data_IF_620914626653
#
_entry.id   IF_620914626653
#
_cell.length_a   1.000
_cell.length_b   1.000
_cell.length_c   1.000
_cell.angle_alpha   90.00
_cell.angle_beta   90.00
_cell.angle_gamma   90.00
#
_symmetry.space_group_name_H-M   'P 1'
#
loop_
_entity.id
_entity.type
_entity.pdbx_description
1 polymer ?
#
# COMPACT_ATOMS: atom_id res chain seq x y z
N UNK A 1 30.14 -5.05 -39.79
CA UNK A 1 29.78 -4.12 -38.20
C UNK A 1 28.95 -5.05 -37.35
N UNK A 2 29.50 -5.56 -36.76
CA UNK A 2 28.84 -6.72 -35.11
C UNK A 2 28.59 -5.76 -34.43
N UNK A 3 27.05 -5.79 -33.81
CA UNK A 3 26.81 -4.88 -32.88
C UNK A 3 27.83 -4.80 -31.73
N UNK A 4 27.88 -3.79 -30.68
CA UNK A 4 28.27 -3.51 -29.85
C UNK A 4 27.47 -3.67 -29.08
N UNK A 5 26.14 -4.13 -28.35
CA UNK A 5 25.16 -4.14 -27.12
C UNK A 5 24.40 -5.17 -27.03
N UNK A 6 25.58 -6.80 -27.56
CA UNK A 6 24.64 -7.52 -27.06
C UNK A 6 26.20 -8.76 -26.31
N UNK A 7 26.88 -7.97 -25.38
CA UNK A 7 27.31 -8.36 -23.85
C UNK A 7 27.36 -7.80 -23.12
N UNK A 8 26.15 -7.00 -22.44
CA UNK A 8 26.27 -6.15 -20.96
C UNK A 8 24.84 -6.76 -20.25
N UNK A 9 24.65 -7.89 -20.42
CA UNK A 9 23.21 -8.26 -19.23
C UNK A 9 24.13 -9.06 -17.96
N UNK A 10 25.31 -9.53 -18.50
CA UNK A 10 25.60 -9.79 -17.19
C UNK A 10 26.49 -9.81 -15.83
N UNK A 11 26.73 -8.35 -16.88
CA UNK A 11 27.76 -7.73 -16.22
C UNK A 11 27.27 -6.54 -14.84
N UNK A 12 25.74 -6.09 -15.38
CA UNK A 12 25.01 -5.08 -14.71
C UNK A 12 24.03 -5.66 -13.44
N UNK A 13 24.15 -6.67 -13.19
CA UNK A 13 23.22 -7.73 -12.18
C UNK A 13 23.95 -7.52 -11.06
N UNK A 14 25.14 -7.18 -10.60
CA UNK A 14 25.82 -7.07 -9.09
C UNK A 14 25.66 -5.34 -8.45
N UNK A 15 25.04 -4.60 -9.22
CA UNK A 15 24.40 -3.56 -9.10
C UNK A 15 23.36 -3.42 -8.42
N UNK A 16 22.48 -3.95 -8.84
CA UNK A 16 20.98 -3.96 -8.53
C UNK A 16 21.05 -4.21 -7.21
N UNK A 17 19.65 -3.62 -6.62
CA UNK A 17 19.04 -3.97 -5.01
C UNK A 17 18.76 -5.44 -5.23
N UNK A 18 18.87 -5.56 -3.98
CA UNK A 18 18.85 -7.20 -3.80
C UNK A 18 17.07 -7.08 -3.67
N UNK A 19 16.09 -6.27 -3.54
CA UNK A 19 14.78 -6.30 -3.80
C UNK A 19 14.45 -6.03 -5.64
N UNK A 20 15.24 -6.06 -6.46
CA UNK A 20 15.02 -5.84 -7.65
C UNK A 20 15.47 -7.61 -8.11
N UNK A 21 16.75 -7.69 -7.75
CA UNK A 21 17.37 -9.50 -7.69
C UNK A 21 16.49 -10.01 -7.77
N UNK A 22 15.92 -9.95 -6.16
CA UNK A 22 14.84 -11.61 -5.67
C UNK A 22 13.64 -11.37 -5.92
N UNK A 23 13.66 -10.15 -6.87
CA UNK A 23 11.92 -10.29 -7.95
C UNK A 23 11.53 -11.55 -8.20
N UNK A 24 10.45 -12.05 -8.05
CA UNK A 24 9.99 -13.44 -8.52
C UNK A 24 9.63 -13.43 -9.86
N UNK A 25 9.65 -14.18 -10.85
CA UNK A 25 9.72 -14.17 -12.34
C UNK A 25 8.76 -15.50 -12.50
N UNK A 26 7.93 -15.73 -11.73
CA UNK A 26 6.73 -17.09 -11.68
C UNK A 26 5.93 -16.87 -10.68
N UNK A 27 4.61 -17.76 -10.79
CA UNK A 27 3.86 -17.42 -9.81
C UNK A 27 4.31 -18.27 -8.49
N UNK A 28 4.64 -19.20 -8.72
CA UNK A 28 4.68 -20.20 -7.40
C UNK A 28 6.50 -19.82 -6.77
N UNK A 29 7.23 -18.54 -7.37
CA UNK A 29 7.64 -17.85 -6.43
C UNK A 29 7.24 -16.62 -5.70
N UNK A 30 5.84 -16.66 -6.11
CA UNK A 30 5.48 -15.08 -5.29
C UNK A 30 4.59 -15.56 -4.20
N UNK A 31 5.10 -14.89 -3.24
CA UNK A 31 4.73 -14.75 -1.61
C UNK A 31 3.47 -14.29 -0.98
N UNK A 32 2.32 -14.71 -0.82
CA UNK A 32 1.42 -14.28 -0.29
C UNK A 32 0.45 -13.82 -1.56
N UNK A 33 -1.06 -13.14 -1.63
CA UNK A 33 -1.74 -12.84 -2.33
C UNK A 33 -2.91 -14.15 -2.92
N UNK A 34 -3.02 -15.22 -2.06
CA UNK A 34 -3.40 -16.77 -2.22
C UNK A 34 -4.93 -16.63 -2.60
N UNK A 35 -5.59 -15.38 -2.64
CA UNK A 35 -6.95 -15.47 -3.04
C UNK A 35 -7.01 -14.43 -4.38
N UNK A 36 -5.52 -14.19 -4.63
CA UNK A 36 -5.59 -13.80 -6.20
C UNK A 36 -4.71 -14.66 -7.28
N UNK A 37 -4.12 -15.19 -6.91
CA UNK A 37 -2.22 -16.10 -7.55
C UNK A 37 -2.98 -17.31 -7.30
N UNK A 38 -3.31 -18.20 -6.00
CA UNK A 38 -3.61 -19.07 -5.70
C UNK A 38 -4.08 -20.11 -6.74
N UNK A 39 -4.09 -21.42 -6.46
CA UNK A 39 -4.01 -22.20 -7.72
C UNK A 39 -5.39 -22.06 -8.36
N UNK A 40 -6.78 -21.86 -7.51
CA UNK A 40 -7.83 -21.64 -8.35
C UNK A 40 -8.45 -19.77 -8.54
N UNK A 41 -7.29 -19.08 -8.44
CA UNK A 41 -7.34 -18.09 -8.19
C UNK A 41 -7.93 -17.51 -9.73
N UNK A 42 -8.72 -16.03 -9.95
CA UNK A 42 -8.91 -15.80 -11.00
C UNK A 42 -7.70 -15.52 -11.84
N UNK A 43 -6.83 -14.76 -11.48
CA UNK A 43 -5.68 -14.46 -12.06
C UNK A 43 -4.68 -15.53 -13.04
N UNK A 44 -4.82 -16.89 -11.99
CA UNK A 44 -4.26 -17.83 -12.13
C UNK A 44 -4.77 -18.46 -13.61
N UNK A 45 -6.15 -18.57 -13.53
CA UNK A 45 -7.27 -19.11 -14.25
C UNK A 45 -6.82 -18.17 -16.00
N UNK A 46 -6.99 -17.21 -15.52
CA UNK A 46 -6.82 -16.43 -16.90
C UNK A 46 -5.27 -16.27 -17.43
N UNK A 47 -4.42 -16.29 -16.79
CA UNK A 47 -3.00 -16.93 -17.53
C UNK A 47 -3.06 -17.94 -18.16
N UNK A 48 -3.18 -19.25 -17.13
CA UNK A 48 -3.43 -20.61 -18.17
C UNK A 48 -4.49 -20.40 -19.11
N UNK A 49 -5.51 -19.86 -19.34
CA UNK A 49 -6.23 -19.72 -20.49
C UNK A 49 -5.68 -18.69 -21.89
N UNK A 50 -4.89 -17.58 -21.35
CA UNK A 50 -4.29 -17.02 -21.90
C UNK A 50 -5.36 -15.77 -22.54
N UNK A 51 -6.24 -15.19 -21.49
CA UNK A 51 -7.60 -14.45 -21.16
C UNK A 51 -7.46 -13.62 -20.55
N UNK A 52 -6.23 -13.08 -20.44
CA UNK A 52 -5.61 -11.82 -19.53
C UNK A 52 -6.63 -10.32 -20.16
N UNK A 53 -7.06 -9.36 -19.13
CA UNK A 53 -8.25 -8.47 -19.50
C UNK A 53 -7.34 -7.25 -18.29
N UNK A 54 -7.66 -6.18 -18.88
CA UNK A 54 -7.33 -4.91 -18.51
C UNK A 54 -7.94 -5.04 -16.74
N UNK A 55 -6.98 -4.53 -16.00
CA UNK A 55 -7.24 -4.48 -14.24
C UNK A 55 -6.25 -3.74 -13.90
N UNK A 56 -6.82 -3.38 -12.05
CA UNK A 56 -6.03 -2.41 -11.75
C UNK A 56 -5.87 -3.17 -10.14
N UNK A 57 -4.58 -3.04 -9.84
CA UNK A 57 -4.22 -3.68 -8.52
C UNK A 57 -3.66 -2.28 -7.54
N UNK A 58 -5.15 -2.64 -6.36
CA UNK A 58 -4.93 -1.79 -5.39
C UNK A 58 -4.38 -2.52 -4.39
N UNK A 59 -3.39 -1.60 -3.54
CA UNK A 59 -2.76 -2.38 -2.03
C UNK A 59 -1.32 -0.80 -2.06
N UNK A 60 -1.31 -1.26 -0.43
CA UNK A 60 0.42 -0.72 0.02
C UNK A 60 0.95 -1.11 -0.80
N UNK A 61 2.21 -0.26 -0.48
CA UNK A 61 3.93 -0.87 -1.08
C UNK A 61 4.33 -1.97 -1.07
N UNK A 62 5.49 -2.54 -1.86
CA UNK A 62 6.11 -3.65 -1.54
C UNK A 62 4.83 -4.94 -1.73
N UNK A 63 3.99 -5.02 -1.57
CA UNK A 63 3.12 -6.03 -1.67
C UNK A 63 3.25 -6.95 -3.21
N UNK A 64 3.82 -6.61 -4.25
CA UNK A 64 4.24 -6.92 -5.39
C UNK A 64 3.72 -6.80 -6.17
N UNK A 65 2.71 -5.32 -6.34
CA UNK A 65 1.91 -4.79 -7.47
C UNK A 65 2.66 -5.25 -9.07
N UNK A 66 3.57 -4.47 -9.18
CA UNK A 66 4.46 -4.88 -10.13
C UNK A 66 5.16 -5.82 -10.83
N UNK A 67 5.64 -6.99 -9.55
CA UNK A 67 6.08 -8.18 -9.60
C UNK A 67 4.78 -9.09 -10.53
N UNK A 68 3.33 -9.00 -10.05
CA UNK A 68 2.52 -9.42 -10.59
C UNK A 68 2.13 -9.13 -11.86
N UNK A 69 2.09 -7.33 -12.15
CA UNK A 69 2.22 -7.48 -13.67
C UNK A 69 3.44 -8.00 -14.39
N UNK A 70 4.73 -7.76 -14.60
CA UNK A 70 5.81 -8.68 -15.07
C UNK A 70 5.32 -10.08 -15.06
N UNK A 71 5.51 -10.56 -13.99
CA UNK A 71 5.17 -12.56 -14.15
C UNK A 71 3.85 -12.79 -15.37
N UNK A 72 2.36 -11.74 -14.92
CA UNK A 72 1.60 -12.20 -16.35
C UNK A 72 1.83 -12.10 -17.78
N UNK A 73 2.67 -11.11 -17.82
CA UNK A 73 2.97 -10.57 -18.97
C UNK A 73 4.37 -11.80 -19.58
N UNK A 74 5.28 -11.99 -18.43
CA UNK A 74 6.30 -12.99 -19.03
C UNK A 74 5.21 -14.81 -19.39
N UNK A 75 4.13 -14.83 -18.32
CA UNK A 75 3.53 -15.91 -18.57
C UNK A 75 2.60 -16.46 -20.00
N UNK A 76 2.21 -14.97 -20.05
CA UNK A 76 1.13 -14.41 -21.10
C UNK A 76 2.12 -14.34 -23.13
N UNK A 77 3.21 -14.27 -23.04
CA UNK A 77 4.16 -13.79 -23.44
C UNK A 77 3.94 -12.42 -24.49
N UNK A 78 3.34 -11.98 -23.21
CA UNK A 78 2.67 -10.56 -23.65
C UNK A 78 4.07 -9.67 -24.05
N UNK A 79 4.11 -8.29 -24.78
CA UNK A 79 5.10 -7.66 -24.52
C UNK A 79 4.62 -6.10 -23.26
N UNK A 80 5.60 -6.12 -22.45
CA UNK A 80 5.36 -5.18 -21.56
C UNK A 80 5.90 -4.04 -21.65
N UNK A 81 5.04 -3.32 -21.17
CA UNK A 81 5.89 -1.66 -21.01
C UNK A 81 5.10 -1.26 -20.43
N UNK A 82 6.34 0.01 -19.32
CA UNK A 82 6.42 0.40 -17.80
C UNK A 82 6.02 2.06 -18.02
N UNK A 83 5.00 2.56 -17.33
CA UNK A 83 4.98 3.65 -17.58
C UNK A 83 4.82 4.49 -15.94
N UNK A 84 5.23 5.21 -15.90
CA UNK A 84 5.65 6.23 -15.00
C UNK A 84 4.33 7.41 -14.53
N UNK A 85 3.21 7.69 -13.84
CA UNK A 85 2.48 8.55 -13.64
C UNK A 85 3.15 9.85 -13.11
N UNK A 86 4.20 9.19 -12.80
CA UNK A 86 5.29 10.92 -12.78
C UNK A 86 5.45 11.73 -13.54
N UNK A 87 6.42 10.74 -14.22
CA UNK A 87 7.30 11.20 -15.33
C UNK A 87 6.37 11.16 -16.41
N UNK A 88 5.34 10.40 -16.90
CA UNK A 88 4.74 10.14 -18.15
C UNK A 88 3.84 11.44 -18.67
N UNK A 89 3.88 11.80 -19.73
CA UNK A 89 2.70 13.35 -20.60
C UNK A 89 2.13 12.48 -21.38
N UNK A 90 1.27 12.96 -22.23
CA UNK A 90 0.08 12.63 -22.51
C UNK A 90 1.14 12.14 -24.41
N UNK A 91 2.17 12.78 -24.68
CA UNK A 91 2.47 12.54 -25.73
C UNK A 91 3.50 11.18 -25.52
N UNK A 92 3.89 10.91 -24.49
CA UNK A 92 4.56 9.24 -24.37
C UNK A 92 3.01 8.11 -24.28
N UNK A 93 2.28 8.71 -23.84
CA UNK A 93 1.35 7.99 -24.02
C UNK A 93 0.71 7.42 -25.06
N UNK A 94 0.68 8.18 -26.31
CA UNK A 94 0.23 8.58 -27.15
C UNK A 94 1.41 7.43 -28.19
N UNK A 95 2.90 7.45 -27.76
CA UNK A 95 3.67 7.07 -28.82
C UNK A 95 3.66 5.46 -28.25
N UNK A 96 3.44 5.03 -27.23
CA UNK A 96 3.03 3.83 -26.88
C UNK A 96 1.41 2.91 -27.32
N UNK A 97 0.60 3.52 -27.47
CA UNK A 97 -0.60 3.22 -28.23
C UNK A 97 -0.40 3.46 -29.54
N UNK A 98 0.89 3.74 -30.25
CA UNK A 98 0.91 3.88 -32.02
C UNK A 98 1.57 2.32 -31.78
N UNK A 99 2.21 1.87 -30.73
CA UNK A 99 3.28 0.75 -30.63
C UNK A 99 2.72 -0.62 -30.41
N UNK A 100 1.63 -0.19 -29.72
CA UNK A 100 0.85 -1.55 -29.58
C UNK A 100 0.02 -1.57 -30.17
N UNK A 101 -0.58 -0.84 -31.22
CA UNK A 101 -1.31 -1.15 -32.61
C UNK A 101 -0.66 -1.82 -33.45
N UNK A 102 0.74 -1.46 -33.76
CA UNK A 102 1.73 -2.05 -34.46
C UNK A 102 1.56 -3.14 -33.81
N UNK A 103 1.94 -4.13 -32.35
CA UNK A 103 2.57 -4.96 -32.05
C UNK A 103 0.75 -5.96 -32.32
N UNK A 104 -0.47 -5.38 -32.16
CA UNK A 104 -1.74 -5.86 -32.56
C UNK A 104 -1.67 -6.42 -33.59
N UNK A 105 -1.53 -5.94 -34.52
CA UNK A 105 -1.16 -6.01 -35.99
C UNK A 105 -0.33 -7.48 -36.34
N UNK A 106 0.56 -7.30 -35.51
CA UNK A 106 1.55 -8.83 -35.75
C UNK A 106 0.83 -9.46 -35.16
N UNK A 107 -0.09 -9.57 -34.74
CA UNK A 107 -0.40 -10.85 -33.02
C UNK A 107 -0.10 -10.99 -32.05
N UNK A 108 0.74 -10.34 -31.72
CA UNK A 108 1.22 -9.35 -30.32
C UNK A 108 0.33 -8.50 -29.34
N UNK A 109 0.28 -9.42 -28.00
CA UNK A 109 -0.74 -8.68 -27.09
C UNK A 109 0.66 -7.83 -26.46
N UNK A 110 -0.55 -6.68 -26.10
CA UNK A 110 0.94 -5.33 -25.31
C UNK A 110 0.17 -5.48 -23.53
N UNK A 111 0.87 -5.33 -22.72
CA UNK A 111 0.81 -5.07 -21.99
C UNK A 111 1.30 -3.83 -21.02
N UNK A 112 0.46 -2.63 -21.00
CA UNK A 112 0.76 -1.55 -20.74
C UNK A 112 0.92 -0.99 -19.04
N UNK A 113 1.93 -1.29 -18.18
CA UNK A 113 1.60 -1.26 -16.99
C UNK A 113 1.59 0.14 -16.47
N UNK A 114 0.92 0.38 -16.06
CA UNK A 114 0.98 1.97 -15.33
C UNK A 114 0.94 1.93 -13.47
N UNK A 115 2.29 2.60 -13.27
CA UNK A 115 2.25 2.70 -11.96
C UNK A 115 2.12 4.00 -11.20
N UNK A 116 1.35 3.79 -10.11
CA UNK A 116 0.50 5.12 -9.39
C UNK A 116 -0.12 5.57 -10.04
N UNK A 117 -1.28 5.15 -11.17
CA UNK A 117 -1.90 5.61 -11.82
C UNK A 117 -3.08 6.82 -11.53
N UNK A 118 -3.25 6.74 -10.20
CA UNK A 118 -3.86 7.98 -9.46
C UNK A 118 -3.32 9.09 -9.21
N UNK A 119 -1.72 9.22 -9.93
CA UNK A 119 -1.35 10.54 -10.34
C UNK A 119 -1.61 11.18 -11.76
N UNK A 120 -1.88 10.14 -12.74
CA UNK A 120 -2.38 10.96 -13.90
C UNK A 120 -4.11 11.81 -14.09
N UNK A 121 -3.44 12.50 -14.12
CA UNK A 121 -4.92 13.27 -14.42
C UNK A 121 -6.07 12.79 -15.33
N UNK A 122 -6.94 13.43 -15.42
CA UNK A 122 -7.84 12.45 -16.06
C UNK A 122 -8.37 12.81 -17.21
N UNK A 123 -7.40 14.10 -18.08
CA UNK A 123 -7.46 13.40 -19.44
C UNK A 123 -6.10 12.61 -20.33
N UNK A 124 -5.60 12.23 -19.10
CA UNK A 124 -4.42 10.93 -19.15
C UNK A 124 -4.92 9.50 -19.37
N UNK A 125 -5.75 9.99 -18.24
CA UNK A 125 -6.60 8.22 -17.85
C UNK A 125 -7.39 7.98 -19.31
N UNK A 126 -8.38 9.21 -20.23
CA UNK A 126 -9.20 9.03 -20.58
C UNK A 126 -8.80 8.68 -22.08
N UNK A 127 -7.20 9.24 -22.50
CA UNK A 127 -6.50 8.60 -23.39
C UNK A 127 -5.92 7.15 -23.17
N UNK A 128 -6.30 6.08 -22.13
CA UNK A 128 -6.21 4.81 -22.52
C UNK A 128 -7.78 4.14 -23.11
N UNK A 129 -8.88 4.63 -22.64
CA UNK A 129 -10.28 4.27 -22.86
C UNK A 129 -10.60 3.44 -24.22
N UNK A 130 -10.33 4.31 -25.23
CA UNK A 130 -10.75 3.84 -26.69
C UNK A 130 -9.64 2.77 -26.86
N UNK A 131 -8.11 2.63 -26.16
CA UNK A 131 -7.33 1.26 -26.99
C UNK A 131 -7.63 0.38 -25.71
N UNK A 132 -8.23 0.27 -24.77
CA UNK A 132 -8.43 -1.26 -23.59
C UNK A 132 -9.68 -1.37 -24.59
N UNK A 133 -10.74 -0.46 -24.33
CA UNK A 133 -11.90 -0.98 -25.24
C UNK A 133 -12.04 -1.75 -26.28
N UNK A 134 -11.12 -0.97 -27.47
CA UNK A 134 -10.59 -2.26 -28.76
C UNK A 134 -9.57 -3.20 -28.65
N UNK A 135 -9.25 -3.29 -27.58
CA UNK A 135 -8.34 -4.39 -27.25
C UNK A 135 -6.84 -4.24 -27.73
N UNK A 136 -6.60 -2.66 -28.22
CA UNK A 136 -5.09 -2.46 -28.55
C UNK A 136 -4.20 -2.43 -27.71
N UNK A 137 -4.63 -2.69 -25.94
CA UNK A 137 -3.70 -2.40 -25.03
C UNK A 137 -4.42 -3.39 -23.63
N UNK A 138 -3.93 -3.77 -23.19
CA UNK A 138 -4.39 -4.78 -21.65
C UNK A 138 -3.42 -3.62 -21.13
N UNK A 139 -4.76 -2.53 -20.12
CA UNK A 139 -4.41 -2.20 -18.77
C UNK A 139 -3.79 -2.59 -17.67
N UNK A 140 -2.85 -2.94 -16.81
CA UNK A 140 -2.57 -3.13 -15.51
C UNK A 140 -1.87 -2.04 -14.92
N UNK A 141 -3.32 -1.28 -14.27
CA UNK A 141 -2.71 0.18 -13.78
C UNK A 141 -2.52 -0.77 -12.17
N UNK A 142 -1.54 0.30 -11.10
CA UNK A 142 -1.20 -0.09 -10.09
C UNK A 142 -1.36 1.05 -8.55
N UNK A 143 -2.03 0.61 -8.06
CA UNK A 143 -2.26 2.17 -7.09
C UNK A 143 -2.36 1.72 -5.61
N UNK A 144 -1.61 2.88 -4.50
CA UNK A 144 -2.05 2.49 -3.26
C UNK A 144 -3.14 3.38 -2.52
N UNK A 145 -4.01 3.91 -3.19
CA UNK A 145 -4.67 5.09 -2.98
C UNK A 145 -6.36 4.05 -3.35
N UNK A 146 -7.50 4.86 -2.89
CA UNK A 146 -8.25 4.10 -3.08
C UNK A 146 -9.21 4.36 -4.82
N UNK A 147 -8.87 3.03 -5.33
CA UNK A 147 -9.21 3.53 -7.41
C UNK A 147 -10.68 4.30 -7.46
N UNK A 148 -11.52 3.96 -6.65
CA UNK A 148 -13.57 4.64 -6.56
C UNK A 148 -12.81 6.29 -6.65
N UNK A 149 -12.03 6.63 -5.74
CA UNK A 149 -11.80 7.94 -5.90
C UNK A 149 -11.12 8.47 -7.11
N UNK A 150 -9.41 8.04 -6.86
CA UNK A 150 -9.11 8.56 -8.06
C UNK A 150 -9.04 8.04 -9.21
N UNK A 151 -9.15 7.13 -9.62
CA UNK A 151 -9.16 6.23 -10.86
C UNK A 151 -11.03 6.89 -11.80
N UNK A 152 -11.05 6.76 -12.97
CA UNK A 152 -11.65 7.30 -13.99
C UNK A 152 -12.88 6.56 -13.91
N UNK A 153 -14.11 6.84 -13.47
CA UNK A 153 -15.44 6.12 -13.46
C UNK A 153 -15.26 4.88 -14.85
N UNK A 154 -15.18 5.94 -16.05
CA UNK A 154 -15.31 4.95 -17.38
C UNK A 154 -14.06 4.40 -17.67
N UNK A 155 -12.84 4.19 -16.64
CA UNK A 155 -11.91 3.21 -17.04
C UNK A 155 -12.11 2.15 -15.98
N UNK A 156 -12.60 2.33 -14.60
CA UNK A 156 -13.06 1.22 -13.58
C UNK A 156 -14.20 0.61 -14.03
N UNK A 157 -15.07 1.05 -15.07
CA UNK A 157 -16.22 0.11 -16.00
C UNK A 157 -15.36 -1.16 -16.94
N UNK A 158 -14.53 -0.35 -17.54
CA UNK A 158 -13.26 -1.46 -18.14
C UNK A 158 -12.30 -2.33 -17.45
N UNK A 159 -11.97 -2.09 -16.60
CA UNK A 159 -11.50 -2.68 -15.57
C UNK A 159 -11.63 -3.31 -14.24
N UNK A 160 -10.94 -4.50 -14.07
CA UNK A 160 -11.01 -5.34 -12.88
C UNK A 160 -10.17 -4.76 -11.59
N UNK A 161 -10.71 -4.58 -10.73
CA UNK A 161 -9.58 -4.09 -9.32
C UNK A 161 -9.57 -5.50 -8.49
N UNK A 162 -8.45 -5.48 -8.72
CA UNK A 162 -7.52 -6.47 -7.61
C UNK A 162 -6.97 -6.14 -6.21
N UNK A 163 -7.50 -6.03 -4.47
CA UNK A 163 -7.23 -5.52 -3.90
C UNK A 163 -5.99 -6.63 -3.79
N UNK A 164 -4.77 -6.21 -3.37
CA UNK A 164 -3.74 -6.77 -2.70
C UNK A 164 -3.37 -6.48 -1.16
N UNK A 165 -3.55 -7.22 -0.58
CA UNK A 165 -2.94 -7.40 1.06
C UNK A 165 -1.67 -7.14 1.81
N UNK A 166 -1.45 -6.41 2.58
CA UNK A 166 0.17 -6.71 3.05
C UNK A 166 0.36 -8.07 2.87
N UNK A 167 1.52 -8.04 2.94
CA UNK A 167 1.91 -9.93 3.23
C UNK A 167 2.29 -10.08 4.96
N UNK A 168 1.80 -11.16 5.01
CA UNK A 168 2.62 -11.76 6.64
C UNK A 168 3.65 -12.15 7.02
N UNK A 169 3.88 -11.80 8.24
CA UNK A 169 5.23 -12.15 8.56
C UNK A 169 5.70 -13.27 8.14
N UNK A 170 5.47 -14.37 7.85
CA UNK A 170 5.66 -15.73 7.34
C UNK A 170 5.99 -15.44 5.91
N UNK A 171 5.52 -14.70 5.27
CA UNK A 171 5.78 -14.40 3.98
C UNK A 171 6.47 -13.67 3.14
N UNK A 172 6.89 -12.69 4.59
CA UNK A 172 8.33 -12.27 4.71
C UNK A 172 9.29 -12.73 4.99
N UNK A 173 9.24 -13.93 6.03
CA UNK A 173 10.26 -14.56 6.51
C UNK A 173 11.02 -15.57 5.29
N UNK A 174 9.55 -15.77 4.90
CA UNK A 174 9.51 -16.93 3.44
C UNK A 174 10.51 -16.07 2.29
N UNK A 175 10.25 -14.88 1.66
CA UNK A 175 10.85 -13.75 1.22
C UNK A 175 12.41 -13.59 1.50
N UNK A 176 12.57 -13.40 2.97
CA UNK A 176 14.62 -13.11 3.87
C UNK A 176 15.07 -14.55 3.22
N UNK A 177 14.49 -15.87 3.94
CA UNK A 177 15.41 -17.04 3.58
C UNK A 177 15.45 -17.90 2.47
N UNK A 178 14.62 -16.96 1.12
CA UNK A 178 15.38 -17.33 -0.30
C UNK A 178 16.56 -15.89 -0.76
N UNK A 179 15.64 -14.78 0.14
CA UNK A 179 17.11 -14.18 -0.42
C UNK A 179 18.75 -14.98 0.10
N UNK A 180 18.46 -15.13 0.92
CA UNK A 180 20.23 -15.67 1.85
C UNK A 180 20.50 -16.89 1.39
N UNK A 181 19.58 -17.67 0.69
CA UNK A 181 19.86 -19.01 0.18
C UNK A 181 20.13 -19.04 -1.48
N UNK A 182 19.65 -17.95 -2.36
CA UNK A 182 19.43 -17.55 -3.65
C UNK A 182 20.71 -17.02 -4.11
N UNK A 183 21.34 -15.54 -3.05
CA UNK A 183 22.00 -14.82 -3.42
C UNK A 183 23.09 -15.63 -3.07
N UNK A 184 24.48 -15.81 -3.81
CA UNK A 184 25.88 -16.31 -4.01
C UNK A 184 26.87 -15.44 -3.08
N UNK A 185 26.79 -14.12 -2.62
CA UNK A 185 26.81 -12.88 -1.93
C UNK A 185 26.76 -13.73 -0.08
N UNK A 186 25.64 -14.10 0.01
CA UNK A 186 25.03 -14.72 1.62
C UNK A 186 25.26 -15.40 1.90
N UNK A 187 26.00 -16.53 0.82
CA UNK A 187 26.38 -17.89 1.19
C UNK A 187 27.31 -17.99 2.63
N UNK A 188 28.12 -16.78 2.78
CA UNK A 188 28.72 -16.76 3.95
C UNK A 188 28.28 -15.80 5.01
N UNK A 189 27.02 -15.68 5.26
CA UNK A 189 26.34 -14.67 6.03
C UNK A 189 25.60 -15.31 6.95
N UNK A 190 25.78 -15.26 8.49
CA UNK A 190 25.24 -16.52 9.37
C UNK A 190 24.53 -15.50 10.31
N UNK A 191 23.11 -15.29 9.84
CA UNK A 191 21.88 -14.85 10.95
C UNK A 191 20.77 -14.84 11.78
N UNK A 192 20.69 -14.92 13.10
CA UNK A 192 19.97 -15.39 13.93
C UNK A 192 18.70 -15.45 13.62
N UNK A 193 17.26 -16.21 13.56
CA UNK A 193 16.24 -16.25 13.41
C UNK A 193 15.33 -15.07 14.29
N UNK A 194 16.21 -15.00 15.38
CA UNK A 194 15.24 -13.81 15.83
C UNK A 194 15.65 -12.04 15.18
N UNK A 195 16.87 -12.20 14.31
CA UNK A 195 17.23 -11.11 13.41
C UNK A 195 16.16 -11.08 12.55
N UNK A 196 16.17 -12.09 11.71
CA UNK A 196 15.05 -12.29 10.44
C UNK A 196 13.46 -11.68 10.95
N UNK A 197 12.76 -12.11 12.53
CA UNK A 197 11.61 -11.72 12.49
C UNK A 197 11.57 -10.78 12.91
N UNK A 198 12.50 -9.64 13.73
CA UNK A 198 12.48 -8.43 13.97
C UNK A 198 12.70 -7.57 12.74
N UNK A 199 13.64 -8.44 11.32
CA UNK A 199 13.44 -7.47 9.94
C UNK A 199 11.91 -7.20 9.39
N UNK A 200 11.19 -8.57 9.52
CA UNK A 200 10.21 -9.25 8.92
C UNK A 200 8.89 -8.21 10.05
N UNK A 201 9.17 -7.76 11.25
CA UNK A 201 8.16 -7.06 11.80
C UNK A 201 8.04 -5.68 11.73
N UNK A 202 9.03 -5.27 11.72
CA UNK A 202 9.44 -3.81 10.91
C UNK A 202 9.26 -3.22 9.63
N UNK A 203 9.22 -4.42 8.81
CA UNK A 203 8.88 -4.05 7.07
C UNK A 203 7.01 -3.81 7.05
N UNK A 204 6.41 -4.12 8.09
CA UNK A 204 5.02 -4.08 8.19
C UNK A 204 4.39 -4.73 6.79
N UNK A 205 4.97 -5.91 6.31
CA UNK A 205 4.33 -6.40 5.27
C UNK A 205 4.86 -5.76 3.61
N UNK A 206 6.18 -5.23 3.69
CA UNK A 206 6.44 -4.78 2.72
C UNK A 206 7.88 -5.23 2.52
N UNK A 207 7.92 -6.05 1.45
CA UNK A 207 8.70 -7.04 0.71
C UNK A 207 9.97 -6.19 0.67
N UNK A 208 9.91 -4.86 -0.19
CA UNK A 208 10.97 -4.53 -0.24
C UNK A 208 11.38 -3.67 0.56
N UNK A 209 11.28 -2.99 1.36
CA UNK A 209 11.28 -2.60 2.79
C UNK A 209 12.42 -3.60 3.48
N UNK A 210 11.88 -5.09 3.76
CA UNK A 210 12.22 -6.65 4.04
C UNK A 210 14.06 -6.52 3.87
N UNK A 211 13.82 -6.27 2.13
CA UNK A 211 15.31 -6.68 1.70
C UNK A 211 15.97 -6.03 1.92
N UNK A 212 15.96 -4.46 1.42
CA UNK A 212 16.48 -3.50 1.95
C UNK A 212 17.10 -3.60 3.54
N UNK A 213 16.31 -3.29 4.05
CA UNK A 213 16.74 -3.92 5.21
C UNK A 213 17.83 -4.76 5.65
N UNK A 214 17.34 -5.93 5.21
CA UNK A 214 18.51 -7.26 5.11
C UNK A 214 19.40 -6.99 4.33
N UNK A 215 19.62 -6.08 3.39
CA UNK A 215 21.50 -5.59 2.40
C UNK A 215 21.77 -5.08 2.93
N UNK A 216 21.31 -4.20 3.44
CA UNK A 216 21.82 -3.03 4.34
C UNK A 216 22.76 -3.34 5.48
N UNK A 217 22.18 -4.20 6.17
CA UNK A 217 22.83 -5.04 7.40
C UNK A 217 23.89 -5.92 7.32
N UNK A 218 23.68 -6.66 6.50
CA UNK A 218 24.62 -7.68 5.45
C UNK A 218 25.81 -6.67 5.26
N UNK A 219 25.35 -5.25 4.41
CA UNK A 219 26.63 -4.52 3.80
C UNK A 219 27.36 -3.95 4.72
N UNK A 220 26.77 -3.41 6.28
CA UNK A 220 27.68 -2.80 7.37
C UNK A 220 28.23 -3.74 8.28
N UNK A 221 27.67 -5.05 8.39
CA UNK A 221 28.55 -6.26 9.07
C UNK A 221 29.80 -6.28 8.97
N UNK A 222 30.64 -6.50 9.94
CA UNK A 222 32.24 -6.72 9.26
C UNK A 222 32.08 -8.54 9.30
N UNK A 223 33.25 -8.34 8.23
CA UNK A 223 33.61 -9.64 7.63
C UNK A 223 34.26 -10.26 9.19
N UNK A 224 33.94 -11.47 9.83
CA UNK A 224 35.24 -12.21 10.43
C UNK A 224 35.49 -13.77 10.44
N UNK A 225 37.20 -13.92 10.73
CA UNK A 225 37.05 -15.28 10.13
C UNK A 225 36.31 -15.65 8.93
N UNK A 226 35.99 -14.86 7.74
CA UNK A 226 35.93 -15.08 6.57
C UNK A 226 34.30 -15.36 6.18
N UNK A 227 33.36 -15.22 7.50
CA UNK A 227 31.65 -15.08 7.54
C UNK A 227 31.67 -13.71 8.04
N UNK A 228 30.24 -13.53 7.68
CA UNK A 228 29.50 -11.97 8.36
C UNK A 228 28.62 -12.41 9.13
N UNK A 229 28.33 -12.71 10.69
CA UNK A 229 27.26 -13.04 11.83
C UNK A 229 26.53 -11.80 12.41
N UNK A 230 25.37 -12.28 11.96
CA UNK A 230 24.87 -10.91 12.50
C UNK A 230 23.58 -11.29 13.58
N UNK A 231 24.33 -10.46 14.33
CA UNK A 231 23.86 -10.79 16.15
C UNK A 231 22.14 -9.35 16.07
N UNK A 232 21.41 -9.71 17.37
CA UNK A 232 20.87 -8.60 17.29
C UNK A 232 21.14 -7.39 17.76
N UNK A 233 22.49 -7.35 18.60
CA UNK A 233 23.29 -6.38 18.93
C UNK A 233 23.52 -5.85 17.64
N UNK A 234 24.16 -5.92 16.57
CA UNK A 234 24.48 -5.59 14.88
C UNK A 234 23.45 -5.21 14.38
N UNK A 235 22.36 -5.81 14.62
CA UNK A 235 20.66 -5.24 13.51
C UNK A 235 20.59 -3.84 14.29
N UNK A 236 20.76 -4.31 16.05
CA UNK A 236 20.14 -3.15 16.77
C UNK A 236 20.64 -1.65 16.18
N UNK A 237 22.18 -1.75 16.59
CA UNK A 237 23.53 -0.82 15.75
C UNK A 237 23.36 -0.04 14.39
N UNK A 238 22.85 -1.20 13.26
CA UNK A 238 22.77 -0.78 11.96
C UNK A 238 21.17 -0.12 11.38
N UNK A 239 20.24 -0.54 12.49
CA UNK A 239 19.00 0.49 12.32
C UNK A 239 18.67 1.37 13.10
N UNK A 240 19.59 2.46 13.17
CA UNK A 240 19.36 3.64 14.35
C UNK A 240 18.84 3.71 15.06
N UNK A 241 19.32 3.27 16.77
CA UNK A 241 18.34 3.37 18.02
C UNK A 241 17.14 3.85 18.17
N UNK A 242 16.57 4.01 17.14
CA UNK A 242 15.31 4.79 17.41
C UNK A 242 14.02 4.18 16.83
N UNK A 243 14.36 3.05 15.85
CA UNK A 243 13.28 2.07 15.29
C UNK A 243 12.74 1.22 16.17
N UNK A 244 13.77 0.36 16.96
CA UNK A 244 13.74 -0.45 17.93
C UNK A 244 12.80 -0.14 19.09
N UNK A 245 12.57 0.39 19.88
CA UNK A 245 11.72 1.12 20.74
C UNK A 245 10.18 1.06 20.66
N UNK A 246 9.91 1.42 19.58
CA UNK A 246 8.78 1.00 19.01
C UNK A 246 7.81 -0.12 18.65
N UNK A 247 8.60 -1.20 17.91
CA UNK A 247 8.15 -1.94 17.12
C UNK A 247 8.86 -3.47 17.95
N UNK A 248 8.88 -3.74 19.80
CA UNK A 248 8.79 -5.03 19.99
C UNK A 248 7.37 -6.12 19.67
N UNK A 249 6.21 -5.29 19.22
CA UNK A 249 5.23 -6.17 18.81
C UNK A 249 4.41 -5.20 17.86
N UNK A 250 3.99 -5.78 16.75
CA UNK A 250 2.59 -5.03 15.77
C UNK A 250 1.67 -4.97 16.63
N UNK A 251 1.53 -5.52 18.01
CA UNK A 251 0.03 -5.03 18.88
C UNK A 251 0.16 -3.58 19.45
N UNK A 252 1.70 -3.08 19.51
CA UNK A 252 1.58 -2.07 20.48
C UNK A 252 1.52 -0.38 19.47
N UNK A 253 1.13 -0.91 18.66
CA UNK A 253 0.90 -0.04 17.23
C UNK A 253 -0.67 0.61 17.77
N UNK A 254 -1.83 -0.81 17.65
CA UNK A 254 -2.55 -0.79 18.03
C UNK A 254 -2.87 -0.72 19.17
N UNK A 255 -2.38 -0.58 20.05
CA UNK A 255 -2.38 -0.91 21.37
C UNK A 255 -2.31 0.65 22.08
N UNK A 256 -1.06 1.55 21.54
CA UNK A 256 -1.03 2.60 22.19
C UNK A 256 -2.37 3.56 21.28
N UNK A 257 -2.49 3.40 20.37
CA UNK A 257 -3.67 4.51 19.36
C UNK A 257 -5.11 4.17 19.89
N UNK A 258 -5.24 2.82 20.63
CA UNK A 258 -5.87 2.04 21.85
C UNK A 258 -6.20 2.80 22.66
N UNK A 259 -5.02 3.46 23.38
CA UNK A 259 -5.22 4.03 24.78
C UNK A 259 -5.54 5.24 24.73
N UNK A 260 -4.55 6.01 23.66
CA UNK A 260 -5.00 6.75 23.22
C UNK A 260 -6.47 7.46 23.38
N UNK A 261 -7.09 6.88 22.37
CA UNK A 261 -8.58 6.52 22.10
C UNK A 261 -9.85 6.13 23.48
N UNK A 262 -8.90 5.84 24.31
CA UNK A 262 -9.31 4.94 25.88
C UNK A 262 -9.48 6.23 26.58
N UNK A 263 -8.28 7.16 26.34
CA UNK A 263 -7.95 8.32 27.98
C UNK A 263 -8.93 8.90 27.51
N UNK A 264 -8.74 9.82 25.69
CA UNK A 264 -10.01 10.75 24.90
C UNK A 264 -11.38 10.26 26.11
N UNK A 265 -11.98 8.88 25.25
CA UNK A 265 -12.81 8.83 26.08
C UNK A 265 -13.41 8.97 27.39
N UNK A 266 -12.20 8.16 28.30
CA UNK A 266 -12.51 8.66 29.71
C UNK A 266 -12.31 10.30 29.77
N UNK A 267 -11.93 11.12 29.02
CA UNK A 267 -11.85 12.44 29.49
C UNK A 267 -10.60 13.24 30.15
N UNK A 268 -9.31 12.19 29.78
CA UNK A 268 -8.05 12.36 30.81
C UNK A 268 -7.44 12.68 29.49
N UNK A 269 -7.14 14.05 29.78
CA UNK A 269 -6.26 14.83 28.57
C UNK A 269 -4.95 14.52 28.96
N UNK A 270 -4.20 14.26 30.27
CA UNK A 270 -3.02 14.28 30.48
C UNK A 270 -2.59 12.63 30.02
N UNK A 271 -3.41 11.76 30.15
CA UNK A 271 -3.15 10.10 29.71
C UNK A 271 -3.12 10.48 28.50
N UNK A 272 -3.96 11.14 27.65
CA UNK A 272 -3.88 11.68 25.71
C UNK A 272 -3.00 11.92 25.57
N UNK A 273 -2.28 13.25 26.20
CA UNK A 273 -1.41 13.52 25.49
C UNK A 273 0.41 12.90 25.91
N UNK A 274 0.26 11.75 26.86
CA UNK A 274 1.35 10.55 27.12
C UNK A 274 1.50 9.99 25.99
N UNK A 275 0.21 9.32 25.71
CA UNK A 275 0.29 8.08 24.47
C UNK A 275 0.43 8.70 22.95
N UNK A 276 0.06 10.06 23.07
CA UNK A 276 0.32 11.01 21.75
C UNK A 276 1.79 11.24 21.63
N UNK A 277 2.59 11.67 22.69
CA UNK A 277 3.51 11.82 22.69
C UNK A 277 4.60 10.28 22.64
N UNK A 278 4.32 9.52 23.40
CA UNK A 278 5.18 8.26 23.02
C UNK A 278 4.35 7.98 21.32
N UNK A 279 3.84 8.17 20.58
CA UNK A 279 3.14 7.84 19.54
C UNK A 279 4.40 8.61 18.31
N UNK A 280 4.51 10.13 18.77
CA UNK A 280 5.31 10.78 17.87
C UNK A 280 6.13 10.47 18.10
N UNK A 281 7.47 10.02 19.34
CA UNK A 281 8.50 9.81 19.93
C UNK A 281 8.95 8.64 19.27
N UNK A 282 7.99 7.96 19.13
CA UNK A 282 8.40 6.45 18.18
C UNK A 282 7.89 6.61 16.64
N UNK A 283 7.83 7.40 16.40
CA UNK A 283 8.37 7.83 14.77
C UNK A 283 7.06 7.27 13.94
N UNK A 284 5.97 7.84 14.83
CA UNK A 284 4.52 7.26 14.02
C UNK A 284 4.39 8.55 13.24
N UNK A 285 3.10 8.11 11.76
CA UNK A 285 2.97 9.31 10.71
C UNK A 285 1.95 10.35 11.65
N UNK A 286 2.36 11.04 11.53
CA UNK A 286 1.55 12.57 12.40
C UNK A 286 0.17 12.70 11.48
N UNK A 287 -0.43 12.40 10.27
CA UNK A 287 -1.25 12.10 9.24
C UNK A 287 -2.24 11.12 9.64
N UNK A 288 -0.99 9.80 9.82
CA UNK A 288 -2.12 8.91 10.72
C UNK A 288 -3.14 9.07 11.80
N UNK A 289 -2.26 9.72 12.52
CA UNK A 289 -2.88 9.60 14.30
C UNK A 289 -3.88 11.07 14.01
N UNK A 290 -3.73 11.80 13.12
CA UNK A 290 -4.80 13.33 12.73
C UNK A 290 -5.90 12.58 12.18
N UNK A 291 -5.93 11.49 11.33
CA UNK A 291 -7.10 10.65 10.56
C UNK A 291 -7.46 10.01 11.65
N UNK A 292 -7.26 9.31 12.56
CA UNK A 292 -7.32 8.67 13.45
C UNK A 292 -8.82 9.63 14.69
N UNK A 293 -8.01 10.88 14.73
CA UNK A 293 -8.48 12.08 15.88
C UNK A 293 -10.35 12.04 14.83
N UNK A 294 -9.51 12.52 13.56
CA UNK A 294 -11.02 12.94 12.57
C UNK A 294 -12.30 11.93 12.94
N UNK A 295 -11.88 10.13 12.89
CA UNK A 295 -12.58 9.16 13.02
C UNK A 295 -13.22 9.41 14.49
N UNK A 296 -12.01 9.91 15.58
CA UNK A 296 -12.52 9.70 17.29
C UNK A 296 -13.72 11.31 17.04
N UNK A 297 -13.63 12.42 16.99
CA UNK A 297 -14.32 13.47 16.39
C UNK A 297 -16.03 13.24 16.36
N UNK A 298 -15.95 12.37 14.88
CA UNK A 298 -17.20 11.54 14.46
C UNK A 298 -18.10 10.68 15.02
N UNK A 299 -17.13 9.99 15.75
CA UNK A 299 -17.74 8.41 16.21
C UNK A 299 -17.68 8.32 17.46
N UNK A 300 -17.30 9.45 18.59
CA UNK A 300 -17.57 9.25 19.88
C UNK A 300 -17.84 10.07 20.28
N UNK A 301 -17.76 11.82 19.61
CA UNK A 301 -18.08 12.85 19.76
C UNK A 301 -19.47 13.45 19.01
N UNK A 302 -19.19 13.02 17.85
CA UNK A 302 -20.81 13.34 16.86
C UNK A 302 -21.61 14.78 16.95
N UNK A 303 -22.36 14.98 16.96
CA UNK A 303 -23.41 16.15 17.76
C UNK A 303 -23.08 16.50 18.76
N UNK A 304 -22.95 15.56 19.77
CA UNK A 304 -22.56 16.67 20.93
C UNK A 304 -21.73 17.72 21.16
N UNK A 305 -20.79 18.08 20.30
CA UNK A 305 -20.16 18.84 20.21
C UNK A 305 -19.38 18.68 18.41
N UNK A 306 -20.21 19.42 17.38
CA UNK A 306 -20.14 19.66 15.83
C UNK A 306 -18.61 20.49 15.52
N UNK A 307 -18.33 20.95 16.51
CA UNK A 307 -16.65 21.60 16.19
C UNK A 307 -15.61 20.95 16.45
N UNK A 308 -15.73 19.55 17.27
CA UNK A 308 -14.52 18.50 17.62
C UNK A 308 -14.68 18.03 15.74
N UNK A 309 -14.95 18.13 14.65
CA UNK A 309 -15.06 17.49 13.60
C UNK A 309 -13.87 18.42 13.06
N UNK A 310 -14.24 20.05 12.99
CA UNK A 310 -13.91 21.00 12.19
C UNK A 310 -12.22 20.96 12.88
N UNK A 311 -12.24 21.01 13.66
CA UNK A 311 -10.99 21.13 14.71
C UNK A 311 -9.86 20.12 14.43
N UNK A 312 -10.43 18.87 14.43
CA UNK A 312 -9.87 17.63 13.95
C UNK A 312 -9.27 17.69 12.24
N UNK A 313 -10.16 17.84 11.77
CA UNK A 313 -9.56 18.27 10.09
C UNK A 313 -9.35 19.29 9.69
N UNK A 314 -8.91 20.61 10.55
CA UNK A 314 -8.10 21.57 10.98
C UNK A 314 -6.86 21.10 11.16
N UNK A 315 -6.71 20.46 11.97
CA UNK A 315 -5.38 20.03 13.20
C UNK A 315 -4.50 18.78 11.74
N UNK A 316 -5.64 18.18 11.08
CA UNK A 316 -4.64 17.56 9.82
C UNK A 316 -4.66 18.12 8.96
N UNK A 317 -4.71 19.41 8.19
CA UNK A 317 -4.28 20.16 7.36
C UNK A 317 -3.03 20.64 8.01
N UNK A 318 -3.15 21.07 9.09
CA UNK A 318 -1.87 21.73 9.76
C UNK A 318 -0.55 20.67 9.69
N UNK A 319 -0.79 19.58 9.81
CA UNK A 319 0.15 18.36 10.01
C UNK A 319 0.44 18.10 8.49
N UNK A 320 -0.04 18.58 7.50
CA UNK A 320 0.09 17.71 6.27
C UNK A 320 1.17 19.12 6.00
N UNK A 321 0.79 20.59 6.57
CA UNK A 321 1.49 21.57 5.89
C UNK A 321 2.67 21.73 6.59
N UNK A 322 2.32 21.87 7.88
CA UNK A 322 4.00 22.36 8.91
C UNK A 322 4.58 21.17 8.82
N UNK A 323 4.50 19.55 8.52
CA UNK A 323 4.97 18.51 9.12
C UNK A 323 5.92 18.42 10.26
N UNK A 324 6.34 17.37 10.60
CA UNK A 324 7.10 17.04 12.07
C UNK A 324 8.04 18.14 11.88
N UNK A 325 8.72 18.43 13.46
CA UNK A 325 8.26 18.54 14.44
C UNK A 325 6.86 19.50 15.17
N UNK A 326 7.54 20.52 13.93
CA UNK A 326 6.17 21.60 14.38
C UNK A 326 4.99 21.23 14.51
N UNK A 327 4.55 20.09 13.69
CA UNK A 327 2.92 19.66 13.82
C UNK A 327 2.31 18.74 15.23
N UNK A 328 3.22 18.49 15.92
CA UNK A 328 3.32 18.08 17.39
C UNK A 328 2.35 18.75 18.14
N UNK A 329 2.29 19.91 18.34
CA UNK A 329 1.42 21.19 18.90
C UNK A 329 0.24 21.34 18.41
N UNK A 330 0.50 21.24 16.92
CA UNK A 330 -1.08 20.83 16.34
C UNK A 330 -1.97 19.41 16.67
N UNK A 331 -1.25 18.33 16.88
CA UNK A 331 -1.90 17.41 17.70
C UNK A 331 -1.85 17.22 19.02
N UNK A 332 -0.86 17.61 19.77
CA UNK A 332 -1.77 18.29 21.18
C UNK A 332 -3.11 18.98 21.46
N UNK A 333 -2.99 19.95 20.70
CA UNK A 333 -4.17 20.70 20.77
C UNK A 333 -5.46 20.08 20.64
N UNK A 334 -5.71 19.65 19.94
CA UNK A 334 -7.12 18.88 19.28
C UNK A 334 -6.98 17.77 19.99
N UNK A 335 -5.81 16.77 20.47
CA UNK A 335 -6.44 15.76 21.50
C UNK A 335 -7.02 16.44 22.81
N UNK A 336 -6.26 17.48 23.47
CA UNK A 336 -6.82 17.98 24.83
C UNK A 336 -8.24 18.33 24.30
N UNK A 337 -8.39 19.00 22.77
CA UNK A 337 -9.82 19.43 22.66
C UNK A 337 -10.95 18.57 22.55
N UNK A 338 -10.75 17.14 22.36
CA UNK A 338 -11.32 16.48 21.77
C UNK A 338 -11.47 15.41 23.33
N UNK A 339 -10.74 15.42 24.08
CA UNK A 339 -10.93 14.83 25.48
C UNK A 339 -11.65 15.83 26.43
N UNK A 340 -11.95 16.81 26.33
CA UNK A 340 -12.86 17.63 27.20
C UNK A 340 -13.82 17.86 26.67
N UNK A 341 -14.34 17.42 25.29
CA UNK A 341 -15.30 17.07 24.65
C UNK A 341 -16.55 16.26 25.57
N UNK A 342 -18.04 17.03 25.03
CA UNK A 342 -18.86 16.11 25.95
C UNK A 342 -18.75 14.52 24.65
N UNK A 343 -18.75 13.40 24.98
CA UNK A 343 -18.58 12.39 24.36
C UNK A 343 -20.61 11.77 24.17
N UNK A 344 -20.96 11.43 22.83
CA UNK A 344 -21.86 10.94 22.39
C UNK A 344 -21.67 9.88 21.11
N UNK A 345 -21.88 9.09 20.88
CA UNK A 345 -21.90 7.66 20.04
C UNK A 345 -23.53 7.50 19.11
N UNK A 346 -24.35 8.07 19.79
CA UNK A 346 -25.74 8.30 18.98
C UNK A 346 -25.90 8.40 17.63
N UNK A 347 -25.09 9.00 17.11
CA UNK A 347 -24.88 9.32 15.50
C UNK A 347 -24.56 7.55 14.77
N UNK A 348 -22.83 7.71 15.61
CA UNK A 348 -22.81 5.86 15.00
C UNK A 348 -23.59 5.11 15.22
N UNK A 349 -24.22 4.52 16.14
CA UNK A 349 -25.13 3.56 16.65
C UNK A 349 -26.41 3.44 15.75
N UNK A 350 -27.14 5.05 15.51
CA UNK A 350 -27.96 5.27 14.55
C UNK A 350 -27.90 4.71 13.23
N UNK A 351 -26.70 5.39 12.81
CA UNK A 351 -26.02 4.96 11.34
C UNK A 351 -26.07 3.22 11.32
N UNK A 352 -25.29 2.43 12.03
CA UNK A 352 -25.43 1.11 11.67
C UNK A 352 -26.36 0.67 12.05
N UNK A 353 -27.34 0.62 12.74
CA UNK A 353 -28.90 0.51 12.41
C UNK A 353 -29.64 0.37 11.50
N UNK A 354 -29.60 1.37 11.00
CA UNK A 354 -30.11 1.91 9.42
C UNK A 354 -29.02 1.20 8.23
N UNK A 355 -27.75 0.91 8.09
CA UNK A 355 -27.28 0.72 7.31
C UNK A 355 -27.61 -0.96 7.82
N UNK A 356 -27.87 -1.80 8.52
CA UNK A 356 -28.38 -3.20 9.08
C UNK A 356 -29.32 -3.04 7.81
N UNK A 357 -30.74 -2.25 7.81
CA UNK A 357 -31.69 -2.61 7.79
C UNK A 357 -31.62 -2.28 6.03
N UNK A 358 -30.83 -1.13 5.30
CA UNK A 358 -30.35 -1.26 4.20
C UNK A 358 -29.95 -2.62 3.60
N UNK A 359 -29.37 -3.27 4.49
CA UNK A 359 -28.81 -4.43 3.71
C UNK A 359 -29.66 -5.92 3.52
N UNK A 360 -30.56 -5.53 4.72
CA UNK A 360 -31.79 -6.60 4.95
C UNK A 360 -32.66 -6.51 4.04
N UNK A 361 -32.93 -4.72 3.43
CA UNK A 361 -33.97 -4.58 2.38
C UNK A 361 -33.64 -4.35 1.81
N UNK A 362 -34.13 -5.08 0.50
CA UNK A 362 -33.74 -4.97 -1.15
C UNK A 362 -34.71 -3.85 -1.97
N UNK A 363 -35.64 -3.38 -1.21
CA UNK A 363 -36.46 -2.36 -1.88
C UNK A 363 -36.28 -0.66 -1.16
N UNK A 364 -36.07 -0.20 -2.59
CA UNK A 364 -36.12 1.42 -2.56
C UNK A 364 -37.20 1.81 -1.48
N UNK A 365 -36.86 1.99 0.00
CA UNK A 365 -37.70 2.79 0.10
C UNK A 365 -37.72 4.18 0.43
N UNK A 366 -38.69 4.83 -0.83
CA UNK A 366 -39.21 6.24 -0.87
C UNK A 366 -39.97 6.32 0.07
N UNK A 367 -39.27 7.22 1.25
CA UNK A 367 -40.75 7.32 2.17
C UNK A 367 -41.39 8.58 1.62
N UNK A 368 -42.54 8.49 2.15
CA UNK A 368 -43.70 9.19 0.85
C UNK A 368 -43.38 10.60 1.37
N UNK A 369 -42.87 11.14 0.08
CA UNK A 369 -43.10 13.06 0.30
C UNK A 369 -44.02 13.79 1.24
N UNK A 370 -43.71 14.63 1.88
CA UNK A 370 -44.77 15.31 2.63
C UNK A 370 -46.11 15.84 1.81
N UNK A 371 -45.52 16.37 0.56
CA UNK A 371 -46.69 16.24 -0.66
C UNK A 371 -47.78 15.47 -0.73
N UNK A 372 -47.34 13.95 -0.99
CA UNK A 372 -48.29 12.83 -1.09
C UNK A 372 -48.86 12.66 -0.02
N UNK A 373 -48.85 13.18 1.43
CA UNK A 373 -49.73 13.08 2.55
C UNK A 373 -50.89 13.84 2.46
N UNK A 374 -51.05 15.20 1.29
CA UNK A 374 -52.09 16.48 1.47
C UNK A 374 -53.17 15.74 0.46
N UNK A 375 -53.42 14.40 0.10
CA UNK A 375 -54.39 14.05 -0.69
C UNK A 375 -55.26 13.18 -0.07
N UNK A 376 -56.18 13.31 1.26
CA UNK A 376 -57.17 12.81 1.85
C UNK A 376 -58.23 13.66 2.90
#
# INVERSE_FOLDING_TARGET
MESLFDSDEDEHFEFKPLAERMRPTTLDNFFGQKDIVGEDSPIRKMIENDTITSMIFWGPPGVGKTTLAKIIAKQTNSLFYELSAVTAGVKEIKEFIEIAKFNKANGKKTIVFVDEIHRFNKSQQDAFLPHVENGNIILIGATTENPSFEVNSALLSRTKVYVLKSLSKQDILGILARALKETYEYKRVQIDDECLEIIADISHGDARTALNTLENVINITPVKKSKKVITKDSLEHSLQSKVFLYDKKGEEHYNLISALHKSMRNSDPDAALYYLARMLEAGEDPLYVARRLIRFASEDIGLANPNALVQATSAYSACHYNGMPECNVNLAQVVVYLSLSPKSNSLYTAYMKVAEDARNTCLLYTSPSPRDISGS
#
